data_IF_267232767536
#
_entry.id   IF_267232767536
#
_cell.length_a   1.000
_cell.length_b   1.000
_cell.length_c   1.000
_cell.angle_alpha   90.00
_cell.angle_beta   90.00
_cell.angle_gamma   90.00
#
_symmetry.space_group_name_H-M   'P 1'
#
loop_
_entity.id
_entity.type
_entity.pdbx_description
1 polymer ?
#
# COMPACT_ATOMS: atom_id res chain seq x y z
N UNK A 1 -6.88 -10.43 -3.36
CA UNK A 1 -5.66 -10.23 -2.80
C UNK A 1 -4.94 -11.29 -2.13
N UNK A 2 -4.31 -12.29 -1.87
CA UNK A 2 -3.82 -13.05 -1.30
C UNK A 2 -2.12 -12.58 -0.99
N UNK A 3 -1.13 -12.51 -1.62
CA UNK A 3 -0.09 -11.79 -1.41
C UNK A 3 -0.11 -10.56 -0.60
N UNK A 4 -1.06 -9.48 -0.49
CA UNK A 4 -1.10 -8.46 0.76
C UNK A 4 -1.49 -8.97 2.08
N UNK A 5 -2.53 -9.91 2.01
CA UNK A 5 -3.11 -10.86 3.17
C UNK A 5 -2.50 -11.27 3.97
N UNK A 6 -1.32 -12.43 3.05
CA UNK A 6 -0.35 -12.46 3.69
C UNK A 6 0.99 -12.04 4.07
N UNK A 7 1.22 -10.94 3.74
CA UNK A 7 2.23 -9.75 4.55
C UNK A 7 1.36 -9.01 5.71
N UNK A 8 0.05 -8.57 5.28
CA UNK A 8 -0.07 -8.18 6.70
C UNK A 8 -0.53 -9.39 8.12
N UNK A 9 -0.76 -10.28 7.86
CA UNK A 9 -0.27 -11.41 8.59
C UNK A 9 0.48 -11.88 9.18
N UNK A 10 1.66 -11.52 8.41
CA UNK A 10 2.94 -12.70 8.79
C UNK A 10 3.62 -11.21 9.62
N UNK A 11 3.29 -9.79 9.01
CA UNK A 11 4.34 -8.99 9.76
C UNK A 11 3.02 -8.05 10.60
N UNK A 12 2.10 -8.55 11.13
CA UNK A 12 1.17 -8.53 12.22
C UNK A 12 1.95 -8.08 13.37
N UNK A 13 2.07 -7.16 14.43
CA UNK A 13 2.53 -6.55 15.83
C UNK A 13 4.40 -6.08 15.40
N UNK A 14 4.76 -6.06 14.34
CA UNK A 14 5.91 -5.69 14.30
C UNK A 14 6.32 -4.27 13.41
N UNK A 15 7.07 -3.45 13.27
CA UNK A 15 6.96 -1.97 13.14
C UNK A 15 7.00 -1.92 11.61
N UNK A 16 5.77 -1.97 10.92
CA UNK A 16 5.03 -2.00 9.84
C UNK A 16 3.76 -1.72 9.51
N UNK A 17 3.47 -0.81 9.13
CA UNK A 17 1.94 -0.79 8.97
C UNK A 17 1.72 -0.86 7.52
N UNK A 18 0.99 -1.66 6.60
CA UNK A 18 0.23 -1.84 5.22
C UNK A 18 -1.01 -0.69 5.20
N UNK A 19 -0.60 0.49 4.49
CA UNK A 19 -1.60 1.15 3.82
C UNK A 19 -1.72 0.56 2.03
N UNK A 20 -3.06 0.14 2.12
CA UNK A 20 -3.80 0.33 0.64
C UNK A 20 -4.54 2.06 0.54
N UNK A 21 -3.95 2.18 -1.03
CA UNK A 21 -4.76 3.37 -1.13
C UNK A 21 -5.26 3.42 -2.48
N UNK A 22 -6.69 3.73 -2.62
CA UNK A 22 -7.64 3.33 -3.91
C UNK A 22 -7.58 4.74 -4.38
N UNK A 23 -6.98 4.49 -5.64
CA UNK A 23 -6.90 5.44 -6.63
C UNK A 23 -7.75 5.70 -7.66
N UNK A 24 -8.97 5.29 -7.50
CA UNK A 24 -9.83 5.04 -8.15
C UNK A 24 -11.25 6.45 -8.67
N UNK A 25 -11.69 6.81 -9.50
CA UNK A 25 -12.92 7.95 -9.53
C UNK A 25 -13.56 8.11 -8.55
N UNK A 26 -13.85 9.10 -8.17
CA UNK A 26 -14.94 9.34 -6.62
C UNK A 26 -16.49 8.41 -7.00
N UNK A 27 -16.57 7.90 -8.22
CA UNK A 27 -17.80 7.52 -8.53
C UNK A 27 -18.14 5.58 -7.74
N UNK A 28 -16.67 5.57 -7.91
CA UNK A 28 -16.36 4.20 -7.60
C UNK A 28 -16.40 3.72 -6.39
N UNK A 29 -16.14 4.53 -5.05
CA UNK A 29 -15.90 4.53 -3.94
C UNK A 29 -17.17 3.58 -3.17
N UNK A 30 -18.38 3.47 -3.82
CA UNK A 30 -19.41 2.40 -2.79
C UNK A 30 -18.79 1.19 -3.40
N UNK A 31 -18.65 1.02 -4.73
CA UNK A 31 -17.95 -0.12 -4.93
C UNK A 31 -16.81 -0.93 -4.37
N UNK A 32 -16.16 0.37 -4.17
CA UNK A 32 -14.75 -0.30 -3.91
C UNK A 32 -14.66 -0.39 -2.42
N UNK A 33 -15.46 0.48 -1.62
CA UNK A 33 -15.63 -0.19 -0.33
C UNK A 33 -16.53 -1.26 0.45
N UNK A 34 -17.73 -1.68 -0.31
CA UNK A 34 -17.93 -3.73 -0.99
C UNK A 34 -17.08 -4.20 -0.69
N UNK A 35 -16.06 -4.12 -2.15
CA UNK A 35 -14.94 -4.74 -2.24
C UNK A 35 -13.73 -5.14 -1.40
N UNK A 36 -13.84 -3.95 -0.54
CA UNK A 36 -13.17 -3.99 0.70
C UNK A 36 -13.76 -5.24 2.22
N UNK A 37 -14.89 -5.11 1.67
CA UNK A 37 -15.48 -5.37 3.17
C UNK A 37 -15.62 -7.40 2.64
N UNK A 38 -16.40 -7.44 1.34
CA UNK A 38 -16.33 -8.42 0.62
C UNK A 38 -15.05 -9.44 0.71
N UNK A 39 -13.75 -8.85 0.10
CA UNK A 39 -12.71 -9.00 0.10
C UNK A 39 -11.87 -9.50 1.68
N UNK A 40 -12.61 -9.13 2.43
CA UNK A 40 -11.72 -8.90 3.93
C UNK A 40 -10.48 -8.55 4.07
N UNK A 41 -9.91 -7.16 3.17
CA UNK A 41 -9.07 -6.45 3.54
C UNK A 41 -8.47 -5.87 4.65
N UNK A 42 -7.46 -6.43 5.02
CA UNK A 42 -7.01 -5.80 6.24
C UNK A 42 -6.28 -4.56 6.18
N UNK A 43 -5.58 -4.29 6.90
CA UNK A 43 -4.74 -2.86 7.35
C UNK A 43 -5.40 -1.76 7.63
N UNK A 44 -4.98 -0.94 6.76
CA UNK A 44 -5.35 0.51 6.67
C UNK A 44 -5.77 0.58 4.98
N UNK A 45 -6.95 1.22 5.05
CA UNK A 45 -7.57 1.64 3.41
C UNK A 45 -7.85 2.52 2.98
N UNK A 46 -7.35 3.05 2.62
CA UNK A 46 -7.66 4.82 2.14
C UNK A 46 -7.92 4.63 0.79
N UNK A 47 -9.13 6.14 0.48
CA UNK A 47 -9.54 6.14 -1.01
C UNK A 47 -8.83 7.71 -0.82
N UNK A 48 -8.57 7.69 -2.39
CA UNK A 48 -7.52 9.16 -3.15
C UNK A 48 -8.82 10.22 -2.81
N UNK A 49 -8.30 11.60 -2.64
CA UNK A 49 -9.51 12.61 -2.91
C UNK A 49 -9.34 12.65 -4.24
N UNK A 50 -8.79 12.79 -5.07
CA UNK A 50 -8.85 12.93 -6.30
C UNK A 50 -8.02 12.65 -7.27
N UNK A 51 -8.54 10.93 -6.85
CA UNK A 51 -7.53 9.75 -8.12
C UNK A 51 -6.36 9.77 -8.56
N UNK A 52 -5.78 9.92 -9.80
CA UNK A 52 -4.15 10.21 -10.02
C UNK A 52 -3.84 11.88 -9.70
N UNK A 53 -5.26 12.83 -10.02
CA UNK A 53 -4.61 14.26 -9.72
C UNK A 53 -4.64 14.36 -8.06
N UNK A 54 -4.89 13.52 -7.26
CA UNK A 54 -4.45 13.59 -5.52
C UNK A 54 -2.98 14.26 -5.53
N UNK A 55 -2.94 15.76 -5.13
CA UNK A 55 -1.61 15.95 -4.70
C UNK A 55 -0.40 14.86 -3.80
N UNK A 56 -0.65 13.69 -3.76
CA UNK A 56 0.14 12.64 -2.76
C UNK A 56 0.67 11.35 -3.77
N UNK A 57 -0.07 11.25 -4.77
CA UNK A 57 0.04 10.98 -6.30
C UNK A 57 0.75 11.84 -7.22
N UNK A 58 1.14 12.78 -7.34
CA UNK A 58 1.82 14.01 -8.19
C UNK A 58 2.88 14.10 -7.46
N UNK A 59 3.18 14.08 -6.03
CA UNK A 59 4.24 14.48 -5.02
C UNK A 59 5.03 13.69 -5.44
N UNK A 60 4.74 12.37 -5.23
CA UNK A 60 5.34 10.89 -5.11
C UNK A 60 5.95 10.04 -7.04
N UNK A 61 4.80 10.99 -7.69
CA UNK A 61 5.48 10.70 -8.97
C UNK A 61 4.79 9.85 -9.57
N UNK A 62 3.94 8.91 -8.93
CA UNK A 62 3.12 7.70 -9.54
C UNK A 62 2.53 7.78 -10.68
N UNK A 63 2.47 7.56 -11.10
CA UNK A 63 2.13 7.33 -13.52
C UNK A 63 1.16 6.22 -13.30
N UNK A 64 1.55 5.34 -12.91
CA UNK A 64 0.55 3.84 -12.95
C UNK A 64 0.53 3.06 -11.69
N UNK A 65 -0.37 1.89 -11.93
CA UNK A 65 -0.91 1.04 -10.64
C UNK A 65 -0.66 -0.27 -11.23
N UNK A 66 -0.18 -1.18 -10.33
CA UNK A 66 0.06 -1.33 -9.07
C UNK A 66 1.56 -0.31 -8.80
N UNK A 67 1.44 0.59 -7.40
CA UNK A 67 2.88 0.81 -7.75
C UNK A 67 3.00 0.78 -5.79
N UNK A 68 4.28 0.44 -5.27
CA UNK A 68 4.57 0.05 -3.59
C UNK A 68 5.60 1.09 -3.37
N UNK A 69 5.82 1.62 -2.43
CA UNK A 69 6.66 2.95 -1.83
C UNK A 69 6.95 2.37 -0.27
N UNK A 70 7.81 2.17 -0.08
CA UNK A 70 8.45 1.82 1.87
C UNK A 70 8.75 3.56 2.35
N UNK A 71 8.14 3.76 3.19
CA UNK A 71 8.44 4.76 3.79
C UNK A 71 8.51 4.32 6.15
N UNK A 72 9.61 5.39 5.92
CA UNK A 72 10.00 4.93 7.43
C UNK A 72 9.57 5.67 8.23
N UNK A 73 9.45 5.24 9.88
CA UNK A 73 8.44 6.02 10.91
C UNK A 73 8.64 7.63 10.80
N UNK A 74 9.76 8.36 10.24
CA UNK A 74 10.36 10.00 10.39
C UNK A 74 9.20 10.49 8.92
N UNK A 75 9.27 9.58 8.12
CA UNK A 75 8.17 10.22 6.68
C UNK A 75 9.30 10.37 5.80
N UNK A 76 10.33 10.16 5.67
CA UNK A 76 11.53 9.50 4.59
C UNK A 76 11.07 8.27 3.76
N UNK A 77 11.17 8.86 2.68
CA UNK A 77 11.12 7.37 1.64
C UNK A 77 12.46 6.63 1.55
N UNK A 78 12.02 5.35 2.24
CA UNK A 78 12.79 4.57 2.26
C UNK A 78 13.46 3.51 0.73
N UNK A 79 12.30 3.05 -0.11
CA UNK A 79 12.18 2.46 -1.47
C UNK A 79 10.86 3.67 -1.96
N UNK A 80 10.96 4.08 -2.95
CA UNK A 80 10.21 4.71 -4.03
C UNK A 80 9.32 3.70 -5.06
N UNK A 81 10.12 2.61 -5.22
CA UNK A 81 9.45 2.17 -6.19
C UNK A 81 9.83 0.50 -5.52
N UNK A 82 9.29 -0.11 -4.18
CA UNK A 82 9.72 -0.53 -3.89
C UNK A 82 9.15 -2.24 -4.30
N UNK A 83 9.49 -3.35 -4.40
CA UNK A 83 9.31 -4.35 -4.54
C UNK A 83 7.95 -4.99 -4.25
N UNK A 84 7.14 -5.59 -5.22
CA UNK A 84 5.54 -6.41 -4.65
C UNK A 84 5.64 -7.05 -3.43
N UNK A 85 4.66 -7.68 -2.99
CA UNK A 85 4.40 -8.48 -1.94
C UNK A 85 4.56 -9.95 -2.65
N UNK A 86 4.25 -9.97 -3.48
CA UNK A 86 4.72 -11.53 -4.19
C UNK A 86 6.05 -11.31 -4.71
N UNK A 87 7.15 -10.58 -4.53
CA UNK A 87 8.26 -10.54 -4.48
C UNK A 87 9.25 -10.65 -3.18
N UNK A 88 10.51 -11.72 -3.24
CA UNK A 88 11.13 -11.94 -2.44
C UNK A 88 11.73 -10.81 -1.87
N UNK A 89 12.02 -10.46 -2.87
CA UNK A 89 13.42 -8.89 -2.32
C UNK A 89 12.11 -8.11 -1.32
N UNK A 90 11.21 -8.12 -1.35
CA UNK A 90 10.41 -7.14 -0.62
C UNK A 90 11.07 -7.58 1.11
N UNK A 91 10.31 -8.78 1.30
CA UNK A 91 11.14 -9.93 2.55
C UNK A 91 12.81 -9.63 2.78
N UNK A 92 13.24 -9.64 1.96
CA UNK A 92 14.61 -9.55 2.26
C UNK A 92 14.93 -7.70 2.25
N UNK A 93 14.49 -6.78 1.86
CA UNK A 93 14.12 -5.64 2.80
C UNK A 93 13.79 -5.18 3.86
N UNK A 94 12.74 -6.13 4.03
CA UNK A 94 12.27 -5.83 5.99
C UNK A 94 13.11 -6.11 6.97
N UNK A 95 13.93 -7.65 6.18
CA UNK A 95 14.88 -8.32 6.90
C UNK A 95 16.26 -7.29 7.12
N UNK A 96 16.84 -6.82 6.13
CA UNK A 96 17.74 -5.60 5.86
C UNK A 96 17.52 -4.31 6.90
N UNK A 97 16.30 -4.05 7.12
CA UNK A 97 16.23 -2.83 7.74
C UNK A 97 15.15 -3.71 9.56
N UNK A 98 15.70 -4.72 9.63
CA UNK A 98 15.32 -5.28 11.05
C UNK A 98 13.61 -5.00 11.40
N UNK A 99 12.71 -5.27 10.48
CA UNK A 99 11.66 -4.86 10.72
C UNK A 99 11.19 -6.81 11.57
#
# INVERSE_FOLDING_TARGET
>A
IPFLKALEKEYAGKNIQIVSISVDKPEAYETWKKMVVAEQLGGMQLYADNNFESQFILDYGINAIPRFILIDPAGNIVDADAARPSDPKLKELFTELGI
#
